data_IF_110257495822
#
_entry.id   IF_110257495822
#
_cell.length_a   1.000
_cell.length_b   1.000
_cell.length_c   1.000
_cell.angle_alpha   90.00
_cell.angle_beta   90.00
_cell.angle_gamma   90.00
#
_symmetry.space_group_name_H-M   'P 1'
#
loop_
_entity.id
_entity.type
_entity.pdbx_description
1 polymer ?
#
# COMPACT_ATOMS: atom_id res chain seq x y z
N UNK A 1 53.78 36.33 -12.94
CA UNK A 1 53.44 36.71 -11.71
C UNK A 1 53.09 35.38 -11.12
N UNK A 2 54.14 34.44 -10.91
CA UNK A 2 54.61 33.88 -9.98
C UNK A 2 53.99 33.69 -8.47
N UNK A 3 53.73 32.75 -8.01
CA UNK A 3 54.46 31.46 -7.65
C UNK A 3 53.63 30.63 -6.74
N UNK A 4 53.71 29.15 -6.89
CA UNK A 4 53.05 28.25 -6.03
C UNK A 4 53.91 27.96 -4.56
N UNK A 5 53.36 27.84 -3.57
CA UNK A 5 54.04 26.95 -1.96
C UNK A 5 53.14 26.51 -1.51
N UNK A 6 53.02 25.49 -0.17
CA UNK A 6 54.17 24.43 -0.40
C UNK A 6 53.73 23.81 0.42
N UNK A 7 53.55 22.14 0.51
CA UNK A 7 53.39 21.33 1.23
C UNK A 7 54.17 21.43 2.33
N UNK A 8 53.44 21.22 3.72
CA UNK A 8 54.46 20.66 4.86
C UNK A 8 53.03 19.65 5.97
N UNK A 9 53.55 18.41 5.85
CA UNK A 9 54.18 17.34 6.86
C UNK A 9 52.81 17.15 7.52
N UNK A 10 52.50 15.34 7.79
CA UNK A 10 51.71 14.71 8.39
C UNK A 10 52.93 14.10 9.01
N UNK A 11 53.19 13.51 10.36
CA UNK A 11 54.14 13.02 11.44
C UNK A 11 53.01 11.82 11.73
N UNK A 12 53.72 10.41 11.66
CA UNK A 12 53.27 9.58 11.73
C UNK A 12 54.17 9.19 13.75
N UNK A 13 53.72 8.75 14.74
CA UNK A 13 54.30 8.04 15.23
C UNK A 13 53.41 6.77 15.78
N UNK A 14 54.40 5.60 15.20
CA UNK A 14 54.37 4.48 16.05
C UNK A 14 54.34 4.10 17.51
N UNK A 15 54.08 3.35 18.40
CA UNK A 15 54.81 3.10 19.89
C UNK A 15 54.39 1.91 20.19
N UNK A 16 55.50 0.90 20.37
CA UNK A 16 55.41 -0.44 20.25
C UNK A 16 54.72 -1.02 21.72
N UNK A 17 54.54 -2.39 21.81
CA UNK A 17 54.20 -3.36 22.30
C UNK A 17 55.82 -3.31 23.72
N UNK A 18 54.55 -3.56 24.84
CA UNK A 18 55.81 -4.26 26.01
C UNK A 18 55.25 -5.34 26.68
N UNK A 19 55.92 -6.73 26.30
CA UNK A 19 54.87 -7.59 27.07
C UNK A 19 56.05 -7.98 28.65
N UNK A 20 55.48 -8.65 29.78
CA UNK A 20 55.54 -9.24 31.10
C UNK A 20 55.20 -9.95 31.97
N UNK A 21 55.06 -11.12 31.85
CA UNK A 21 54.36 -12.78 32.27
C UNK A 21 54.92 -12.39 34.08
N UNK A 22 53.68 -13.45 34.64
CA UNK A 22 53.93 -14.19 35.71
C UNK A 22 53.20 -13.43 36.91
N UNK A 23 52.38 -14.33 37.81
CA UNK A 23 52.56 -15.41 37.88
C UNK A 23 51.48 -15.81 38.95
N UNK A 24 50.26 -16.93 39.02
CA UNK A 24 49.80 -17.80 39.98
C UNK A 24 48.91 -17.25 40.47
N UNK A 25 47.65 -17.61 41.06
CA UNK A 25 47.04 -17.71 41.80
C UNK A 25 45.72 -18.62 41.38
N UNK A 26 45.23 -20.19 41.73
CA UNK A 26 44.53 -20.96 41.29
C UNK A 26 43.37 -21.05 42.04
N UNK A 27 41.76 -20.14 42.54
CA UNK A 27 41.00 -20.91 42.87
C UNK A 27 39.88 -20.99 41.91
N UNK A 28 39.16 -22.28 42.09
CA UNK A 28 37.75 -22.65 41.76
C UNK A 28 36.74 -21.62 42.16
N UNK A 29 35.49 -21.42 41.12
CA UNK A 29 34.24 -20.27 42.06
C UNK A 29 33.32 -21.75 40.89
N UNK A 30 32.88 -22.28 41.52
CA UNK A 30 32.01 -23.24 41.83
C UNK A 30 30.59 -23.28 40.02
N UNK A 31 30.37 -24.09 39.25
CA UNK A 31 29.13 -23.92 37.61
C UNK A 31 28.05 -23.51 38.65
N UNK A 32 27.58 -22.38 37.79
CA UNK A 32 26.35 -21.84 37.75
C UNK A 32 25.30 -23.01 37.21
N UNK A 33 24.07 -23.75 38.28
CA UNK A 33 22.96 -24.34 37.90
C UNK A 33 22.47 -24.36 36.27
N UNK A 34 22.10 -25.09 35.54
CA UNK A 34 21.55 -24.88 34.53
C UNK A 34 20.24 -25.02 34.85
N UNK A 35 19.20 -23.87 34.54
CA UNK A 35 18.00 -24.09 34.10
C UNK A 35 17.80 -24.81 33.40
N UNK A 36 16.00 -25.42 33.34
CA UNK A 36 15.99 -26.75 32.54
C UNK A 36 15.03 -25.76 31.34
N UNK A 37 14.96 -26.79 30.01
CA UNK A 37 14.57 -26.23 29.14
C UNK A 37 13.50 -25.73 29.34
N UNK A 38 12.94 -24.80 28.74
CA UNK A 38 11.11 -24.42 28.40
C UNK A 38 10.78 -25.54 27.24
N UNK A 39 9.66 -25.42 27.36
CA UNK A 39 8.38 -26.37 26.59
C UNK A 39 9.01 -25.89 25.00
N UNK A 40 8.91 -26.88 23.81
CA UNK A 40 9.35 -26.46 23.01
C UNK A 40 8.03 -25.35 22.28
N UNK A 41 8.70 -24.63 21.67
CA UNK A 41 7.34 -23.28 20.93
C UNK A 41 6.55 -24.69 20.02
N UNK A 42 5.62 -24.21 20.28
CA UNK A 42 4.41 -24.70 19.15
C UNK A 42 5.20 -24.18 17.92
N UNK A 43 5.07 -25.10 17.08
CA UNK A 43 5.47 -24.69 15.60
C UNK A 43 4.18 -24.58 14.69
N UNK A 44 3.58 -23.47 15.00
CA UNK A 44 2.51 -23.02 14.30
C UNK A 44 2.23 -23.38 13.14
N UNK A 45 1.77 -24.60 12.29
CA UNK A 45 1.41 -25.16 10.91
C UNK A 45 1.46 -24.49 9.92
N UNK A 46 1.80 -25.11 8.71
CA UNK A 46 2.04 -24.20 7.44
C UNK A 46 0.56 -24.30 7.35
N UNK A 47 0.21 -22.90 7.43
CA UNK A 47 -1.40 -22.86 6.89
C UNK A 47 -1.48 -22.65 5.17
N UNK A 48 -2.50 -23.53 4.72
CA UNK A 48 -2.83 -23.82 3.30
C UNK A 48 -3.22 -22.07 3.06
N UNK A 49 -2.60 -21.64 2.22
CA UNK A 49 -2.94 -19.42 1.78
C UNK A 49 -4.26 -19.64 2.03
N UNK A 50 -4.57 -18.89 3.21
CA UNK A 50 -6.46 -18.45 3.55
C UNK A 50 -6.66 -17.84 2.71
N UNK A 51 -8.24 -17.82 1.96
CA UNK A 51 -8.57 -17.43 1.03
C UNK A 51 -8.48 -16.03 1.46
N UNK A 52 -8.27 -14.65 0.51
CA UNK A 52 -8.21 -13.23 0.98
C UNK A 52 -9.66 -12.65 1.84
N UNK A 53 -9.84 -12.20 3.06
CA UNK A 53 -10.76 -12.06 3.44
C UNK A 53 -11.96 -11.19 2.71
N UNK A 54 -13.06 -11.21 2.36
CA UNK A 54 -13.86 -10.60 1.94
C UNK A 54 -15.16 -10.37 2.97
N UNK A 55 -16.36 -9.24 2.53
CA UNK A 55 -17.38 -9.48 3.19
C UNK A 55 -18.24 -10.15 2.14
N UNK A 56 -19.29 -11.32 3.45
CA UNK A 56 -20.70 -11.47 2.86
C UNK A 56 -21.49 -10.23 1.80
N UNK A 57 -22.23 -10.98 0.99
CA UNK A 57 -23.42 -10.43 0.34
C UNK A 57 -24.15 -9.63 1.70
N UNK A 58 -24.80 -8.21 1.38
CA UNK A 58 -25.19 -7.65 1.83
C UNK A 58 -26.84 -7.97 1.83
N UNK A 59 -27.73 -7.00 2.28
CA UNK A 59 -29.42 -7.50 1.89
C UNK A 59 -29.66 -7.47 0.71
N UNK A 60 -30.63 -7.97 0.22
CA UNK A 60 -30.95 -8.38 -1.17
C UNK A 60 -29.67 -8.89 -2.20
N UNK A 61 -28.51 -9.65 -1.65
CA UNK A 61 -27.24 -10.36 -1.88
C UNK A 61 -26.83 -8.94 -3.00
N UNK A 62 -26.78 -7.73 -2.51
CA UNK A 62 -25.96 -6.50 -3.09
C UNK A 62 -24.49 -6.75 -2.85
N UNK A 63 -23.15 -6.37 -3.06
CA UNK A 63 -22.33 -6.59 -3.22
C UNK A 63 -21.92 -5.34 -1.76
N UNK A 64 -21.33 -5.77 -0.94
CA UNK A 64 -20.79 -5.23 0.73
C UNK A 64 -19.80 -4.32 -0.38
N UNK A 65 -20.28 -2.83 0.61
CA UNK A 65 -19.16 -1.46 0.56
C UNK A 65 -18.58 -1.57 2.07
N UNK A 66 -17.34 -1.76 1.87
CA UNK A 66 -16.21 -1.73 2.97
C UNK A 66 -15.84 -0.09 2.94
N UNK A 67 -16.10 0.69 4.03
CA UNK A 67 -15.15 2.17 4.16
C UNK A 67 -13.84 2.53 5.51
N UNK A 68 -14.58 1.34 6.65
CA UNK A 68 -13.42 1.45 7.43
C UNK A 68 -13.65 0.24 8.19
N UNK A 69 -12.76 -0.28 8.80
CA UNK A 69 -12.56 -1.28 9.87
C UNK A 69 -12.93 -0.68 11.51
N UNK A 70 -13.00 -1.93 12.50
CA UNK A 70 -13.67 -1.83 13.68
C UNK A 70 -12.37 -0.14 14.45
N UNK A 71 -13.53 0.69 14.84
CA UNK A 71 -13.02 1.62 15.97
C UNK A 71 -12.21 1.48 17.02
N UNK A 72 -12.34 0.41 17.45
CA UNK A 72 -11.90 -0.41 18.78
C UNK A 72 -11.13 -1.30 18.65
N UNK A 73 -10.31 -1.59 17.41
CA UNK A 73 -9.29 -2.52 17.43
C UNK A 73 -7.96 -2.31 17.61
N UNK A 74 -7.32 -1.10 18.29
CA UNK A 74 -6.27 -0.65 18.33
C UNK A 74 -6.20 0.08 17.17
N UNK A 75 -5.32 1.31 17.12
CA UNK A 75 -4.90 2.46 16.49
C UNK A 75 -4.26 1.79 14.93
N UNK A 76 -5.15 1.27 14.09
CA UNK A 76 -4.76 0.73 12.35
C UNK A 76 -5.35 1.93 11.46
N UNK A 77 -4.70 1.47 10.37
CA UNK A 77 -4.99 2.40 9.55
C UNK A 77 -4.43 2.03 8.18
N UNK A 78 -5.15 2.01 7.26
CA UNK A 78 -4.87 1.14 5.77
C UNK A 78 -4.76 2.65 4.82
N UNK A 79 -3.72 2.80 4.24
CA UNK A 79 -3.24 3.76 2.97
C UNK A 79 -3.29 3.06 1.86
N UNK A 80 -4.55 3.50 1.17
CA UNK A 80 -5.01 3.02 0.07
C UNK A 80 -4.80 3.93 -1.39
N UNK A 81 -3.88 3.48 -2.48
CA UNK A 81 -3.54 4.24 -3.26
C UNK A 81 -3.76 3.84 -5.09
N UNK A 82 -4.77 4.51 -5.38
CA UNK A 82 -5.70 4.42 -6.69
C UNK A 82 -4.64 5.20 -7.85
N UNK A 83 -4.13 3.50 -8.23
CA UNK A 83 -3.48 3.59 -9.56
C UNK A 83 -4.47 3.73 -10.75
N UNK A 84 -4.40 4.42 -11.01
CA UNK A 84 -5.59 4.90 -12.48
C UNK A 84 -4.99 5.66 -13.77
N UNK A 85 -6.03 5.01 -14.79
CA UNK A 85 -5.30 5.35 -16.36
C UNK A 85 -6.55 5.85 -17.08
N UNK A 86 -6.92 6.66 -17.59
CA UNK A 86 -8.37 6.54 -18.25
C UNK A 86 -7.81 6.46 -19.70
N UNK A 87 -9.16 5.68 -20.55
CA UNK A 87 -8.75 5.84 -22.01
C UNK A 87 -7.91 6.98 -22.92
N UNK A 88 -8.12 8.23 -21.90
CA UNK A 88 -7.88 9.32 -23.00
C UNK A 88 -6.01 9.69 -22.63
N UNK A 89 -5.99 8.82 -21.70
CA UNK A 89 -4.91 8.85 -21.50
C UNK A 89 -3.56 8.18 -22.37
N UNK A 90 -3.78 7.22 -22.88
CA UNK A 90 -2.68 6.18 -23.85
C UNK A 90 -2.32 7.23 -24.59
N UNK A 91 -2.58 8.17 -25.41
CA UNK A 91 -1.83 8.98 -26.10
C UNK A 91 -0.61 9.58 -25.47
N UNK A 92 -1.33 10.23 -24.14
CA UNK A 92 -0.42 10.95 -23.58
C UNK A 92 0.97 10.13 -22.81
N UNK A 93 0.68 9.20 -22.64
CA UNK A 93 0.95 7.97 -22.18
C UNK A 93 2.55 7.72 -23.19
N UNK A 94 1.98 7.40 -24.60
CA UNK A 94 2.81 7.52 -26.08
C UNK A 94 3.81 8.84 -26.32
N UNK A 95 3.13 9.61 -25.73
CA UNK A 95 4.10 11.05 -26.01
C UNK A 95 4.93 10.96 -24.76
N UNK A 96 5.37 10.14 -24.13
CA UNK A 96 6.17 10.58 -22.78
C UNK A 96 5.54 10.88 -21.73
N UNK A 97 4.42 10.54 -21.76
CA UNK A 97 3.96 11.22 -19.77
C UNK A 97 3.94 10.35 -19.06
N UNK A 98 4.31 9.97 -18.13
CA UNK A 98 4.45 9.29 -17.14
C UNK A 98 3.20 8.99 -15.74
N UNK A 99 1.85 7.87 -16.07
CA UNK A 99 0.77 7.93 -15.40
C UNK A 99 1.85 6.92 -13.90
N UNK A 100 2.57 6.50 -13.84
CA UNK A 100 3.11 5.22 -12.81
C UNK A 100 3.98 6.90 -12.19
N UNK A 101 4.31 6.31 -10.94
CA UNK A 101 4.97 7.11 -10.06
C UNK A 101 5.90 5.79 -8.65
N UNK A 102 7.24 5.27 -9.81
CA UNK A 102 7.95 4.37 -9.14
C UNK A 102 8.69 5.29 -8.06
N UNK A 103 8.87 6.78 -7.77
CA UNK A 103 9.13 7.16 -6.55
C UNK A 103 8.56 6.74 -4.65
N UNK A 104 6.90 7.33 -5.41
CA UNK A 104 5.89 6.76 -4.52
C UNK A 104 6.22 5.79 -3.99
N UNK A 105 6.03 4.61 -4.50
CA UNK A 105 6.22 2.93 -4.55
C UNK A 105 7.54 2.85 -3.33
N UNK A 106 8.47 3.24 -3.96
CA UNK A 106 9.80 3.17 -3.29
C UNK A 106 9.73 3.95 -1.85
N UNK A 107 9.07 5.13 -1.67
CA UNK A 107 9.01 5.55 -0.39
C UNK A 107 8.21 5.11 0.44
N UNK A 108 6.81 4.25 0.01
CA UNK A 108 6.79 2.79 1.13
C UNK A 108 7.38 1.78 1.61
N UNK A 109 8.67 1.68 0.44
CA UNK A 109 9.17 0.69 0.83
C UNK A 109 10.09 0.78 2.07
N UNK A 110 10.84 2.40 1.67
CA UNK A 110 11.54 2.74 2.64
C UNK A 110 10.87 2.83 4.05
N UNK A 111 9.77 3.64 4.03
CA UNK A 111 9.41 3.41 5.29
C UNK A 111 8.66 2.19 5.67
N UNK A 112 8.49 1.27 5.09
CA UNK A 112 8.01 0.21 5.44
C UNK A 112 6.65 0.11 5.65
N UNK A 113 5.83 0.80 4.76
CA UNK A 113 4.57 0.31 4.94
C UNK A 113 3.69 -0.04 4.04
N UNK A 114 2.88 -0.84 4.45
CA UNK A 114 1.74 -2.02 3.89
C UNK A 114 0.98 -0.94 3.52
N UNK A 115 0.29 -1.29 2.10
CA UNK A 115 -0.71 -0.86 1.26
C UNK A 115 -1.43 -1.42 0.57
N UNK A 116 -2.68 -0.80 0.26
CA UNK A 116 -3.30 -1.65 -0.97
C UNK A 116 -3.72 -0.57 -2.30
N UNK A 117 -3.35 -1.18 -3.46
CA UNK A 117 -2.88 -0.61 -4.85
C UNK A 117 -4.63 -0.84 -5.61
N UNK A 118 -5.72 -0.10 -5.68
CA UNK A 118 -6.30 -0.20 -6.56
C UNK A 118 -6.18 0.33 -7.70
N UNK A 119 -5.99 -0.95 -8.73
CA UNK A 119 -5.48 -0.61 -10.40
C UNK A 119 -5.77 -0.41 -11.26
N UNK A 120 -6.20 0.24 -12.22
CA UNK A 120 -6.70 0.22 -13.66
C UNK A 120 -6.34 -0.93 -14.36
N UNK A 121 -6.68 -1.69 -15.39
CA UNK A 121 -6.72 -3.13 -16.35
C UNK A 121 -5.68 -1.92 -17.03
N UNK A 122 -5.41 -0.60 -17.91
CA UNK A 122 -5.26 -0.07 -18.62
C UNK A 122 -3.66 0.17 -18.13
N UNK A 123 -3.64 0.78 -16.81
CA UNK A 123 -2.06 0.81 -16.19
C UNK A 123 -1.63 0.11 -16.40
N UNK A 124 -2.01 -1.34 -15.73
CA UNK A 124 -1.64 -2.70 -15.96
C UNK A 124 -1.17 -3.14 -16.89
N UNK A 125 -1.46 -2.98 -18.16
CA UNK A 125 -1.09 -3.09 -19.42
C UNK A 125 -0.10 -2.22 -20.15
N UNK A 126 -0.46 -1.11 -19.30
CA UNK A 126 0.70 -0.21 -20.08
C UNK A 126 2.40 -0.31 -19.22
N UNK A 127 2.15 -0.44 -17.84
CA UNK A 127 3.12 -0.26 -17.12
C UNK A 127 3.01 -1.47 -16.35
N UNK A 128 3.57 -2.77 -17.61
CA UNK A 128 3.56 -4.25 -16.93
C UNK A 128 4.48 -4.87 -15.99
N UNK A 129 5.69 -4.14 -15.90
CA UNK A 129 6.94 -4.46 -15.36
C UNK A 129 6.85 -3.68 -13.96
N UNK A 130 6.24 -2.63 -13.69
CA UNK A 130 5.71 -1.78 -12.44
C UNK A 130 4.82 -2.64 -11.81
N UNK A 131 3.82 -2.75 -12.77
CA UNK A 131 2.40 -3.77 -12.13
C UNK A 131 2.75 -5.19 -11.18
N UNK A 132 3.69 -5.91 -12.10
CA UNK A 132 4.30 -6.89 -11.78
C UNK A 132 5.21 -6.92 -10.34
N UNK A 133 5.59 -5.39 -10.55
CA UNK A 133 6.86 -5.42 -9.61
C UNK A 133 5.97 -4.97 -7.62
N UNK A 134 5.01 -4.87 -8.52
CA UNK A 134 3.93 -4.06 -6.99
C UNK A 134 3.49 -5.15 -6.41
N UNK A 135 2.74 -6.36 -7.46
CA UNK A 135 1.56 -7.16 -7.03
C UNK A 135 2.50 -8.51 -6.62
N UNK A 136 4.25 -8.72 -6.58
CA UNK A 136 5.13 -9.71 -6.21
C UNK A 136 5.53 -8.66 -4.84
N UNK A 137 5.76 -7.59 -4.52
CA UNK A 137 6.04 -6.91 -3.22
C UNK A 137 4.69 -7.54 -2.06
N UNK A 138 5.64 -8.30 -1.03
CA UNK A 138 4.97 -8.00 0.09
C UNK A 138 4.08 -7.79 0.94
N UNK A 139 4.73 -5.98 0.43
CA UNK A 139 4.13 -5.09 1.49
C UNK A 139 3.22 -4.33 0.98
N UNK A 140 2.58 -5.02 -0.20
CA UNK A 140 1.83 -4.88 -1.21
C UNK A 140 -0.11 -5.43 -1.36
N UNK A 141 -0.85 -5.00 -1.48
CA UNK A 141 -1.78 -5.91 -2.04
C UNK A 141 -2.50 -5.10 -4.16
N UNK A 142 -2.66 -5.80 -4.20
CA UNK A 142 -3.22 -4.93 -5.94
C UNK A 142 -4.57 -5.69 -5.84
N UNK A 143 -5.48 -4.66 -5.58
CA UNK A 143 -6.76 -4.61 -5.86
C UNK A 143 -7.38 -3.81 -7.40
N UNK A 144 -8.75 -4.09 -7.75
CA UNK A 144 -9.41 -3.88 -9.07
C UNK A 144 -10.22 -2.10 -9.08
N UNK A 145 -9.68 -1.80 -9.65
CA UNK A 145 -10.26 -0.43 -10.21
C UNK A 145 -10.97 -0.02 -11.65
N UNK A 146 -11.52 -0.76 -11.72
CA UNK A 146 -12.14 -1.22 -13.22
C UNK A 146 -11.01 -0.96 -14.52
N UNK A 147 -11.29 -1.03 -15.67
CA UNK A 147 -10.34 -1.28 -17.01
C UNK A 147 -9.73 -0.10 -17.11
N UNK A 148 -10.54 1.08 -17.67
CA UNK A 148 -10.14 2.70 -18.42
C UNK A 148 -10.70 3.55 -17.05
N UNK A 149 -10.94 3.44 -15.88
CA UNK A 149 -11.56 4.15 -15.07
C UNK A 149 -12.74 5.52 -15.62
N UNK A 150 -13.52 4.09 -15.82
CA UNK A 150 -14.68 5.07 -16.54
C UNK A 150 -16.00 4.80 -15.45
N UNK A 151 -16.67 5.74 -15.30
CA UNK A 151 -17.82 5.45 -13.64
C UNK A 151 -18.68 4.62 -13.72
N UNK A 152 -19.48 3.78 -12.97
CA UNK A 152 -20.37 2.72 -12.69
C UNK A 152 -21.85 3.85 -12.48
N UNK A 153 -21.96 5.04 -12.64
CA UNK A 153 -22.83 5.86 -12.57
C UNK A 153 -22.97 7.08 -13.38
N UNK A 154 -23.85 7.41 -13.54
CA UNK A 154 -23.70 9.02 -14.80
C UNK A 154 -23.31 9.96 -13.62
N UNK A 155 -23.02 11.14 -13.97
CA UNK A 155 -22.64 12.47 -13.48
C UNK A 155 -21.53 12.29 -12.44
N UNK A 156 -20.94 11.46 -12.84
CA UNK A 156 -19.51 11.35 -11.64
C UNK A 156 -18.08 11.93 -11.90
N UNK A 157 -17.82 12.82 -11.43
CA UNK A 157 -16.76 13.95 -12.00
C UNK A 157 -16.29 14.06 -13.21
N UNK A 158 -17.39 13.98 -14.12
CA UNK A 158 -17.11 14.35 -15.40
C UNK A 158 -16.47 12.84 -16.15
N UNK A 159 -15.93 11.65 -15.55
CA UNK A 159 -16.04 10.79 -16.13
C UNK A 159 -16.74 9.89 -17.33
N UNK A 160 -16.11 9.23 -17.84
CA UNK A 160 -17.48 7.97 -19.11
C UNK A 160 -17.77 7.29 -17.96
N UNK A 161 -19.17 7.02 -18.32
CA UNK A 161 -19.54 5.69 -17.68
C UNK A 161 -20.13 4.54 -18.80
N UNK A 162 -19.53 3.60 -17.69
CA UNK A 162 -19.57 2.43 -18.19
C UNK A 162 -20.72 1.70 -18.81
N UNK A 163 -21.94 1.50 -19.79
CA UNK A 163 -22.82 0.68 -19.81
C UNK A 163 -22.73 0.06 -18.81
N UNK A 164 -24.48 -0.47 -18.63
CA UNK A 164 -24.82 -1.25 -17.66
C UNK A 164 -24.50 -2.85 -18.29
N UNK A 165 -24.83 -3.21 -19.10
CA UNK A 165 -24.45 -4.66 -19.69
C UNK A 165 -22.99 -4.62 -19.51
N UNK A 166 -22.01 -3.61 -19.61
CA UNK A 166 -20.57 -4.09 -19.76
C UNK A 166 -20.06 -4.05 -18.43
N UNK A 167 -20.48 -3.28 -17.78
CA UNK A 167 -20.03 -3.30 -16.11
C UNK A 167 -19.09 -4.45 -15.36
N UNK A 168 -19.86 -5.66 -15.88
CA UNK A 168 -19.19 -6.99 -14.83
C UNK A 168 -17.87 -7.61 -16.11
N UNK A 169 -18.35 -6.92 -17.57
CA UNK A 169 -17.00 -7.64 -18.59
C UNK A 169 -16.10 -6.48 -18.09
N UNK A 170 -16.34 -4.67 -17.99
CA UNK A 170 -15.28 -4.42 -18.05
C UNK A 170 -14.17 -4.95 -16.36
N UNK A 171 -14.38 -5.05 -14.98
CA UNK A 171 -13.86 -5.64 -14.38
C UNK A 171 -13.22 -6.97 -14.48
N UNK A 172 -14.15 -7.85 -15.17
CA UNK A 172 -13.09 -8.87 -15.48
C UNK A 172 -11.73 -8.95 -16.35
N UNK A 173 -11.94 -7.81 -17.48
CA UNK A 173 -11.35 -7.19 -18.27
C UNK A 173 -9.68 -6.93 -17.08
N UNK A 174 -9.93 -6.04 -16.40
CA UNK A 174 -8.84 -5.42 -15.47
C UNK A 174 -8.32 -6.81 -14.81
N UNK A 175 -9.56 -7.85 -14.58
CA UNK A 175 -8.77 -8.70 -13.74
C UNK A 175 -7.73 -9.47 -14.98
N UNK A 176 -8.30 -9.56 -16.60
CA UNK A 176 -7.24 -10.32 -17.89
C UNK A 176 -5.97 -9.43 -17.62
N UNK A 177 -6.31 -8.23 -17.40
CA UNK A 177 -4.92 -7.03 -17.61
C UNK A 177 -4.12 -7.49 -16.28
N UNK A 178 -4.63 -7.30 -15.06
CA UNK A 178 -3.05 -8.06 -13.69
C UNK A 178 -2.78 -9.14 -14.34
N UNK A 179 -3.34 -10.26 -14.91
CA UNK A 179 -2.82 -11.42 -15.14
C UNK A 179 -1.98 -11.62 -16.40
N UNK A 180 -2.25 -11.02 -17.60
CA UNK A 180 -1.13 -10.78 -18.89
C UNK A 180 0.21 -9.68 -17.88
N UNK A 181 -0.36 -8.97 -17.28
CA UNK A 181 0.81 -7.98 -16.65
C UNK A 181 1.81 -9.14 -15.42
N UNK A 182 1.04 -10.33 -15.23
CA UNK A 182 2.06 -11.40 -13.98
C UNK A 182 1.95 -10.71 -13.16
N UNK A 183 0.59 -10.21 -12.35
CA UNK A 183 0.49 -9.76 -11.10
C UNK A 183 -0.41 -11.30 -9.96
N UNK A 184 0.73 -11.99 -9.38
CA UNK A 184 -0.02 -12.60 -8.83
C UNK A 184 -1.38 -12.41 -7.54
N UNK A 185 -1.99 -13.75 -7.49
CA UNK A 185 -3.07 -13.18 -6.57
C UNK A 185 -4.22 -12.17 -6.67
N UNK A 186 -4.16 -11.18 -7.42
CA UNK A 186 -5.18 -9.84 -7.24
C UNK A 186 -6.12 -10.42 -5.91
N UNK A 187 -6.61 -9.09 -5.67
CA UNK A 187 -6.96 -8.90 -4.29
C UNK A 187 -8.78 -9.35 -5.30
N UNK A 188 -9.99 -10.01 -4.51
CA UNK A 188 -11.74 -9.68 -4.55
C UNK A 188 -11.98 -8.76 -4.52
N UNK A 189 -11.32 -7.30 -4.24
CA UNK A 189 -11.83 -6.08 -3.91
C UNK A 189 -11.71 -5.24 -5.58
N UNK A 190 -13.17 -4.68 -5.21
CA UNK A 190 -13.24 -3.36 -6.14
C UNK A 190 -13.04 -2.20 -5.62
N UNK A 191 -12.98 -1.03 -6.09
CA UNK A 191 -13.10 0.57 -5.99
C UNK A 191 -13.48 0.87 -7.00
N UNK A 192 -14.67 1.62 -7.13
CA UNK A 192 -15.29 2.66 -8.10
C UNK A 192 -14.80 3.95 -8.48
N UNK A 193 -14.19 3.63 -10.02
CA UNK A 193 -13.95 4.97 -10.66
C UNK A 193 -14.87 6.43 -9.74
N UNK A 194 -13.86 7.23 -9.66
CA UNK A 194 -14.62 8.31 -8.33
C UNK A 194 -15.88 8.16 -7.48
N UNK A 195 -15.31 7.00 -6.77
CA UNK A 195 -16.46 6.44 -5.65
C UNK A 195 -17.23 6.52 -5.88
N UNK A 196 -17.98 6.62 -7.16
CA UNK A 196 -19.79 6.89 -8.00
C UNK A 196 -20.42 5.14 -7.78
N UNK A 197 -21.08 5.03 -7.43
CA UNK A 197 -21.96 3.65 -6.93
C UNK A 197 -23.27 3.97 -7.17
N UNK A 198 -24.15 3.29 -7.51
CA UNK A 198 -25.63 3.06 -7.30
C UNK A 198 -26.00 1.26 -6.82
N UNK A 199 -27.43 1.17 -6.45
CA UNK A 199 -27.36 -0.31 -6.11
C UNK A 199 -27.37 -1.18 -7.76
N UNK A 200 -27.53 -0.94 -8.90
CA UNK A 200 -27.64 -1.62 -9.87
C UNK A 200 -26.13 -1.92 -9.75
N UNK A 201 -24.96 -0.75 -9.76
CA UNK A 201 -23.80 -1.36 -9.75
C UNK A 201 -23.08 -2.66 -8.60
N UNK A 202 -23.80 -2.23 -7.87
CA UNK A 202 -23.79 -3.14 -6.83
C UNK A 202 -23.97 -4.80 -6.64
N UNK A 203 -25.35 -4.51 -7.50
CA UNK A 203 -26.01 -6.06 -8.24
C UNK A 203 -24.67 -6.54 -8.84
N UNK A 204 -23.97 -5.67 -9.68
CA UNK A 204 -23.61 -6.47 -10.93
C UNK A 204 -22.44 -6.77 -10.44
N UNK A 205 -21.83 -6.45 -9.37
CA UNK A 205 -20.67 -6.74 -8.58
C UNK A 205 -20.42 -7.88 -7.74
N UNK A 206 -21.92 -8.48 -7.75
CA UNK A 206 -22.55 -9.43 -7.01
C UNK A 206 -22.23 -10.63 -7.26
N UNK A 207 -22.25 -10.57 -8.35
CA UNK A 207 -22.17 -11.63 -10.08
C UNK A 207 -20.21 -12.00 -9.94
N UNK A 208 -19.54 -11.17 -9.73
CA UNK A 208 -17.89 -11.09 -9.58
C UNK A 208 -17.37 -11.78 -8.41
N UNK A 209 -18.29 -11.87 -7.53
CA UNK A 209 -18.08 -11.98 -5.71
C UNK A 209 -16.85 -11.12 -5.67
N UNK A 210 -16.97 -9.76 -5.45
CA UNK A 210 -16.02 -9.02 -4.70
C UNK A 210 -16.41 -8.00 -4.10
N UNK A 211 -15.88 -7.56 -3.15
CA UNK A 211 -16.27 -6.69 -2.06
C UNK A 211 -15.77 -5.61 -2.16
N UNK A 212 -16.78 -4.38 -2.44
CA UNK A 212 -16.43 -3.11 -3.06
C UNK A 212 -16.16 -2.38 -1.90
N UNK A 213 -14.72 -1.94 -2.20
CA UNK A 213 -13.89 -1.26 -1.09
C UNK A 213 -14.16 0.40 -1.38
N UNK A 214 -14.35 1.56 0.00
CA UNK A 214 -14.54 2.59 -0.38
C UNK A 214 -13.53 3.10 0.67
N UNK A 215 -13.63 4.27 1.52
CA UNK A 215 -12.84 5.42 2.39
C UNK A 215 -13.51 6.05 2.95
N UNK A 216 -13.25 5.67 4.23
CA UNK A 216 -13.49 7.20 5.34
C UNK A 216 -12.87 8.48 5.28
N UNK A 217 -11.91 8.22 4.77
CA UNK A 217 -10.70 9.52 4.96
C UNK A 217 -10.51 10.22 3.38
N UNK A 218 -10.26 11.19 2.41
CA UNK A 218 -10.02 11.74 1.83
C UNK A 218 -8.52 12.54 1.93
N UNK A 219 -7.76 12.36 1.39
CA UNK A 219 -6.67 12.72 1.18
C UNK A 219 -6.35 14.20 0.43
N UNK A 220 -7.36 14.28 -0.75
CA UNK A 220 -7.17 15.41 -1.21
C UNK A 220 -6.08 15.50 -2.30
N UNK A 221 -5.62 14.68 -2.34
CA UNK A 221 -4.12 14.51 -3.37
C UNK A 221 -3.95 14.57 -4.67
N UNK A 222 -5.53 13.81 -5.21
CA UNK A 222 -6.14 14.19 -6.53
C UNK A 222 -6.18 16.13 -6.90
N UNK A 223 -4.98 16.43 -8.01
CA UNK A 223 -4.48 17.22 -8.76
C UNK A 223 -3.41 18.05 -7.85
N UNK A 224 -3.24 18.00 -6.61
CA UNK A 224 -2.87 18.77 -5.09
C UNK A 224 -1.33 19.00 -5.73
N UNK A 225 -0.76 20.16 -5.82
CA UNK A 225 0.42 20.51 -5.62
C UNK A 225 1.30 20.79 -4.42
N UNK A 226 0.14 21.30 -3.13
CA UNK A 226 0.62 21.45 -1.77
C UNK A 226 0.80 20.14 -1.12
N UNK A 227 1.39 19.49 -0.53
CA UNK A 227 1.83 18.16 -0.61
C UNK A 227 1.46 17.98 1.55
N UNK A 228 1.53 19.69 1.92
CA UNK A 228 1.68 19.87 3.35
C UNK A 228 -0.01 20.15 3.70
N UNK A 229 -0.97 20.82 2.55
CA UNK A 229 -2.31 20.92 2.73
C UNK A 229 -2.68 18.87 2.38
N UNK A 230 -2.33 18.09 1.65
CA UNK A 230 -2.81 17.00 1.87
C UNK A 230 -2.52 16.02 3.03
N UNK A 231 -1.08 16.34 3.63
CA UNK A 231 -0.79 15.92 4.79
C UNK A 231 -1.41 16.21 5.98
N UNK A 232 -1.87 17.73 6.20
CA UNK A 232 -2.65 17.56 7.07
C UNK A 232 -4.37 17.33 6.92
N UNK A 233 -5.05 17.00 5.81
CA UNK A 233 -6.58 16.72 5.49
C UNK A 233 -6.16 15.23 6.41
N UNK A 234 -5.19 14.42 5.58
CA UNK A 234 -4.95 13.37 6.38
C UNK A 234 -4.89 12.56 7.57
N UNK A 235 -4.11 13.92 8.28
CA UNK A 235 -3.40 13.64 9.78
C UNK A 235 -4.94 14.00 10.48
N UNK A 236 -5.91 15.06 10.20
CA UNK A 236 -6.67 15.48 10.90
C UNK A 236 -8.21 14.60 10.60
N UNK A 237 -8.39 13.72 10.01
CA UNK A 237 -8.96 13.13 8.90
C UNK A 237 -8.95 11.54 9.67
N UNK A 238 -7.69 10.92 9.78
CA UNK A 238 -7.63 9.52 10.36
C UNK A 238 -8.04 9.51 11.82
N UNK A 239 -8.88 8.48 11.96
CA UNK A 239 -9.10 7.46 13.28
C UNK A 239 -8.91 6.14 13.14
N UNK A 240 -9.20 5.47 14.32
CA UNK A 240 -8.57 3.64 14.25
C UNK A 240 -9.63 3.12 13.54
N UNK A 241 -9.13 1.95 12.81
CA UNK A 241 -9.77 1.56 11.17
C UNK A 241 -9.53 2.30 10.08
N UNK A 242 -8.99 3.69 9.71
CA UNK A 242 -9.70 4.25 8.88
C UNK A 242 -9.14 3.59 7.19
N UNK A 243 -9.85 3.59 6.33
CA UNK A 243 -9.13 3.26 5.22
C UNK A 243 -9.03 5.06 4.51
N UNK A 244 -7.71 5.28 4.08
CA UNK A 244 -7.50 6.39 3.50
C UNK A 244 -7.38 6.41 2.12
N UNK A 245 -8.14 7.23 1.06
CA UNK A 245 -7.87 7.04 0.10
C UNK A 245 -7.06 8.27 -0.80
N UNK A 246 -5.88 7.75 -1.82
CA UNK A 246 -4.97 8.46 -2.22
C UNK A 246 -4.43 8.10 -3.69
N UNK A 247 -3.59 8.76 -4.34
CA UNK A 247 -3.47 8.05 -5.52
C UNK A 247 -2.21 8.14 -5.63
N UNK A 248 -1.34 6.82 -6.82
CA UNK A 248 0.20 6.87 -7.17
C UNK A 248 -0.08 7.37 -8.70
N UNK A 249 -0.81 7.98 -9.34
CA UNK A 249 -0.87 8.41 -10.39
C UNK A 249 0.24 9.39 -10.63
N UNK A 250 2.07 9.86 -11.07
CA UNK A 250 2.26 11.03 -10.88
C UNK A 250 1.67 12.22 -11.45
N UNK A 251 0.86 12.28 -12.54
CA UNK A 251 0.71 13.40 -13.32
C UNK A 251 -0.85 14.10 -12.95
N UNK A 252 -1.36 13.21 -12.23
CA UNK A 252 -2.55 13.69 -11.87
C UNK A 252 -2.58 13.81 -10.05
N UNK A 253 -1.86 13.28 -9.37
CA UNK A 253 -1.39 13.25 -7.81
C UNK A 253 -0.15 13.54 -7.84
N UNK A 254 0.82 14.96 -8.11
CA UNK A 254 2.15 15.02 -8.09
C UNK A 254 2.68 15.47 -6.49
N UNK A 255 1.66 15.49 -5.61
CA UNK A 255 2.03 15.96 -4.31
C UNK A 255 2.37 14.80 -2.98
N UNK A 256 1.41 13.57 -3.94
CA UNK A 256 1.40 12.53 -2.84
C UNK A 256 2.36 12.06 -2.11
N UNK A 257 3.59 11.52 -2.83
CA UNK A 257 4.95 11.24 -2.43
C UNK A 257 5.90 12.06 -1.39
N UNK A 258 5.24 13.29 -1.58
CA UNK A 258 5.85 14.01 -1.00
C UNK A 258 5.05 13.96 1.06
N UNK A 259 3.46 14.66 0.62
CA UNK A 259 3.13 14.09 1.36
C UNK A 259 3.14 12.66 2.54
N UNK A 260 3.34 11.53 1.97
CA UNK A 260 3.75 10.74 2.87
C UNK A 260 5.01 10.85 3.94
N UNK A 261 6.08 11.62 2.84
CA UNK A 261 7.00 12.16 4.29
C UNK A 261 7.02 12.68 5.62
N UNK A 262 5.75 13.13 5.49
CA UNK A 262 5.02 13.89 6.64
C UNK A 262 3.83 13.03 7.52
N UNK A 263 3.41 12.22 6.53
CA UNK A 263 2.09 11.24 6.68
C UNK A 263 2.42 10.25 8.27
N UNK A 264 3.45 9.71 7.25
CA UNK A 264 3.71 8.04 7.81
C UNK A 264 4.43 8.54 9.19
N UNK A 265 5.94 9.52 9.43
CA UNK A 265 6.03 9.57 11.06
C UNK A 265 5.62 9.72 11.80
N UNK A 266 4.41 10.89 11.56
CA UNK A 266 3.48 11.66 12.51
C UNK A 266 2.13 10.82 13.09
N UNK A 267 1.57 9.53 12.05
CA UNK A 267 0.63 8.23 12.28
C UNK A 267 1.43 7.63 13.13
N UNK A 268 2.69 7.37 12.89
CA UNK A 268 3.94 6.63 13.86
C UNK A 268 3.99 7.22 15.21
N UNK A 269 3.65 8.44 15.78
CA UNK A 269 4.32 9.31 16.21
C UNK A 269 2.64 9.07 17.09
N UNK A 270 1.35 9.17 16.38
CA UNK A 270 0.33 8.94 17.25
C UNK A 270 -0.12 7.69 17.75
N UNK A 271 0.36 6.42 17.63
CA UNK A 271 0.66 5.07 17.77
C UNK A 271 -0.33 4.78 16.66
N UNK A 272 -0.40 4.51 14.96
CA UNK A 272 -1.15 3.70 14.64
C UNK A 272 -0.14 2.96 13.90
N UNK A 273 -0.52 1.68 13.42
CA UNK A 273 0.25 1.06 12.93
C UNK A 273 -0.53 0.95 11.62
N UNK A 274 0.02 0.78 10.39
CA UNK A 274 -0.30 0.76 9.12
C UNK A 274 -0.27 -0.30 8.31
N UNK A 275 -1.39 -1.15 7.83
CA UNK A 275 -2.36 -2.31 7.48
C UNK A 275 -2.74 -2.47 6.69
N UNK A 276 -2.94 -3.68 5.53
CA UNK A 276 -3.17 -3.03 4.17
C UNK A 276 -5.02 -3.59 4.65
N UNK A 277 -5.73 -3.47 3.29
CA UNK A 277 -7.23 -3.44 3.45
C UNK A 277 -7.73 -4.81 4.14
N UNK A 278 -7.14 -5.88 3.56
CA UNK A 278 -7.62 -7.31 3.83
C UNK A 278 -7.47 -7.52 5.55
N UNK A 279 -6.28 -6.78 6.34
CA UNK A 279 -6.56 -6.47 7.77
C UNK A 279 -7.83 -6.36 8.44
N UNK A 280 -7.76 -5.37 8.03
CA UNK A 280 -9.42 -4.42 8.04
C UNK A 280 -10.84 -5.35 8.15
N UNK A 281 -10.62 -5.62 7.01
CA UNK A 281 -11.62 -6.98 6.79
C UNK A 281 -11.71 -7.49 7.34
N UNK A 282 -10.35 -8.84 7.14
CA UNK A 282 -10.44 -9.66 8.59
C UNK A 282 -10.87 -9.40 9.72
N UNK A 283 -10.36 -8.40 10.48
CA UNK A 283 -11.00 -8.07 11.52
C UNK A 283 -12.19 -7.48 11.94
N UNK A 284 -13.02 -6.99 10.53
CA UNK A 284 -14.71 -6.79 10.69
C UNK A 284 -15.08 -8.10 10.71
N UNK A 285 -14.80 -9.11 9.90
CA UNK A 285 -15.67 -10.39 9.44
C UNK A 285 -15.29 -10.91 11.19
N UNK A 286 -14.23 -11.25 12.19
CA UNK A 286 -14.31 -11.26 13.25
C UNK A 286 -15.53 -11.19 14.55
N UNK A 287 -15.84 -9.95 14.16
CA UNK A 287 -16.93 -9.17 15.31
C UNK A 287 -17.95 -8.41 14.30
N UNK A 288 -18.93 -9.01 13.38
CA UNK A 288 -19.39 -8.14 12.83
C UNK A 288 -20.87 -7.53 13.20
#
# INVERSE_FOLDING_TARGET
MMIPVRRIVATCALGALGVALAACGTETPGAPKASPPGPPASASGSAVPSRPPTLAPGPSGLTRVFANGPRTRGRTVALTFDADMTAGQGPRAAGGEHFDNPRLINTLRTFKVPATVFMTGRWADQYPAEARAIGRDPLFEVANHSYSHYAFTKDCYGLPTVSKDRMRADVERAYAAFRRAGVPHPMPYFRFPGGCYDQQALRTLSAVGVTAVQWDVVSGDAFATDSDAVARQVLEGVKPGSVVVMHCTRSAAPATERALRTIVPELRRKGFRFVKVSELIGAANQHP
#
